data_IF_816896710571
#
_entry.id   IF_816896710571
#
_cell.length_a   1.000
_cell.length_b   1.000
_cell.length_c   1.000
_cell.angle_alpha   90.00
_cell.angle_beta   90.00
_cell.angle_gamma   90.00
#
_symmetry.space_group_name_H-M   'P 1'
#
loop_
_entity.id
_entity.type
_entity.pdbx_description
1 polymer ?
#
# COMPACT_ATOMS: atom_id res chain seq x y z
N UNK A 1 -24.87 29.30 11.85
CA UNK A 1 -23.76 29.10 10.32
C UNK A 1 -24.16 30.32 9.32
N UNK A 2 -22.65 30.64 9.48
CA UNK A 2 -22.48 31.50 8.51
C UNK A 2 -21.37 31.11 8.05
N UNK A 3 -21.69 31.93 7.00
CA UNK A 3 -20.19 32.21 5.74
C UNK A 3 -19.10 33.08 5.91
N UNK A 4 -18.13 32.55 5.92
CA UNK A 4 -17.27 33.31 6.42
C UNK A 4 -15.77 33.45 5.10
N UNK A 5 -15.48 34.94 4.95
CA UNK A 5 -14.66 34.65 3.90
C UNK A 5 -13.24 34.43 4.45
N UNK A 6 -12.61 35.40 5.66
CA UNK A 6 -11.33 34.57 5.80
C UNK A 6 -11.35 34.17 7.19
N UNK A 7 -10.87 33.36 7.93
CA UNK A 7 -11.39 32.70 9.35
C UNK A 7 -9.75 32.45 9.83
N UNK A 8 -9.23 32.93 11.00
CA UNK A 8 -8.47 32.58 12.25
C UNK A 8 -9.03 32.56 13.47
N UNK A 9 -8.60 31.11 13.53
CA UNK A 9 -8.68 30.36 15.02
C UNK A 9 -7.44 29.61 15.14
N UNK A 10 -7.64 29.89 16.86
CA UNK A 10 -6.59 29.73 17.57
C UNK A 10 -7.32 28.91 19.26
N UNK A 11 -7.00 27.60 19.31
CA UNK A 11 -7.27 26.79 20.88
C UNK A 11 -6.31 26.45 21.24
N UNK A 12 -6.66 26.37 22.44
CA UNK A 12 -5.26 25.87 23.78
C UNK A 12 -5.37 24.85 23.83
N UNK A 13 -5.34 24.98 25.33
CA UNK A 13 -5.53 24.22 26.51
C UNK A 13 -6.93 23.35 26.49
N UNK A 14 -8.21 22.04 26.41
CA UNK A 14 -9.39 21.84 26.79
C UNK A 14 -9.63 20.25 26.69
N UNK A 15 -10.92 20.40 27.83
CA UNK A 15 -10.85 18.74 28.10
C UNK A 15 -11.69 18.04 27.27
N UNK A 16 -13.22 18.73 27.09
CA UNK A 16 -14.18 18.06 25.72
C UNK A 16 -14.10 19.27 24.70
N UNK A 17 -14.07 19.49 23.95
CA UNK A 17 -14.30 20.43 23.05
C UNK A 17 -15.61 19.73 21.14
N UNK A 18 -16.88 20.37 21.29
CA UNK A 18 -17.18 20.44 20.13
C UNK A 18 -17.33 21.72 19.25
N UNK A 19 -16.81 20.98 18.23
CA UNK A 19 -16.39 22.44 17.22
C UNK A 19 -17.48 22.17 15.50
N UNK A 20 -18.28 23.11 15.73
CA UNK A 20 -19.07 22.74 14.14
C UNK A 20 -18.60 24.16 13.32
N UNK A 21 -18.14 24.13 12.24
CA UNK A 21 -17.46 24.82 11.37
C UNK A 21 -18.57 24.69 10.08
N UNK A 22 -18.62 25.69 9.75
CA UNK A 22 -19.69 26.16 8.21
C UNK A 22 -19.01 26.18 7.13
N UNK A 23 -19.45 27.24 6.25
CA UNK A 23 -18.88 26.94 4.80
C UNK A 23 -17.74 28.25 4.96
N UNK A 24 -16.55 28.37 3.93
CA UNK A 24 -15.38 29.35 4.57
C UNK A 24 -14.81 29.32 3.39
N UNK A 25 -14.40 30.75 2.60
CA UNK A 25 -13.28 30.30 1.78
C UNK A 25 -11.65 30.43 2.05
N UNK A 26 -10.83 31.15 2.74
CA UNK A 26 -10.15 30.75 3.64
C UNK A 26 -10.32 30.83 5.34
N UNK A 27 -9.78 29.24 5.81
CA UNK A 27 -9.41 29.64 6.97
C UNK A 27 -8.21 28.84 7.43
N UNK A 28 -7.81 29.39 8.38
CA UNK A 28 -6.63 28.84 9.21
C UNK A 28 -6.86 28.34 10.44
N UNK A 29 -6.77 27.27 11.27
CA UNK A 29 -7.22 26.31 12.05
C UNK A 29 -5.56 26.38 13.23
N UNK A 30 -5.04 26.39 14.03
CA UNK A 30 -4.14 26.10 14.77
C UNK A 30 -5.19 25.51 16.98
N UNK A 31 -4.74 24.30 16.65
CA UNK A 31 -5.47 23.41 17.73
C UNK A 31 -4.53 22.95 18.92
N UNK A 32 -4.11 23.27 19.94
CA UNK A 32 -3.53 22.88 21.04
C UNK A 32 -3.47 21.41 21.57
N UNK A 33 -3.69 21.13 22.54
CA UNK A 33 -3.82 20.01 23.79
C UNK A 33 -5.32 19.62 23.59
N UNK A 34 -5.61 18.53 23.61
CA UNK A 34 -6.94 18.15 23.77
C UNK A 34 -6.79 16.86 24.55
N UNK A 35 -8.14 16.41 25.41
CA UNK A 35 -8.16 15.27 25.87
C UNK A 35 -9.61 14.30 24.87
N UNK A 36 -10.76 14.97 24.91
CA UNK A 36 -11.36 14.55 23.75
C UNK A 36 -12.55 15.55 22.75
N UNK A 37 -11.68 15.44 21.42
CA UNK A 37 -11.89 16.38 20.72
C UNK A 37 -13.60 15.72 19.59
N UNK A 38 -14.48 16.39 19.03
CA UNK A 38 -14.88 16.52 18.07
C UNK A 38 -15.54 17.63 17.08
N UNK A 39 -14.59 17.01 15.94
CA UNK A 39 -14.76 18.06 14.74
C UNK A 39 -15.73 17.71 13.41
N UNK A 40 -16.69 18.74 13.11
CA UNK A 40 -17.25 18.93 12.03
C UNK A 40 -17.50 19.65 10.93
N UNK A 41 -16.74 19.77 10.04
CA UNK A 41 -16.23 20.89 9.11
C UNK A 41 -17.11 21.14 8.09
N UNK A 42 -17.68 21.60 7.31
CA UNK A 42 -18.14 22.19 6.48
C UNK A 42 -17.11 22.03 5.17
N UNK A 43 -17.61 22.95 3.93
CA UNK A 43 -17.19 22.89 2.97
C UNK A 43 -16.50 24.45 2.15
N UNK A 44 -15.12 24.14 2.03
CA UNK A 44 -13.79 25.28 2.22
C UNK A 44 -12.85 25.26 0.93
N UNK A 45 -12.98 26.66 0.44
CA UNK A 45 -11.95 26.75 -0.41
C UNK A 45 -10.55 26.64 -0.70
N UNK A 46 -10.14 27.04 0.64
CA UNK A 46 -8.42 26.92 0.51
C UNK A 46 -8.67 26.80 2.33
N UNK A 47 -7.72 25.57 3.23
CA UNK A 47 -8.16 25.36 4.43
C UNK A 47 -6.81 24.84 4.81
N UNK A 48 -6.31 25.20 6.01
CA UNK A 48 -4.77 24.56 6.60
C UNK A 48 -5.10 25.02 8.06
N UNK A 49 -4.79 23.58 8.30
CA UNK A 49 -5.08 23.34 9.52
C UNK A 49 -3.42 22.93 10.35
N UNK A 50 -3.67 22.78 11.97
CA UNK A 50 -2.34 22.47 12.58
C UNK A 50 -3.31 21.76 13.59
N UNK A 51 -3.19 20.85 14.04
CA UNK A 51 -3.41 19.94 15.35
C UNK A 51 -2.30 19.32 16.06
N UNK A 52 -2.47 20.09 17.28
CA UNK A 52 -1.51 19.18 18.40
C UNK A 52 -1.37 17.75 18.91
N UNK A 53 -1.42 17.84 20.00
CA UNK A 53 -1.51 16.55 20.66
C UNK A 53 -2.76 15.84 21.26
N UNK A 54 -3.61 14.83 20.87
CA UNK A 54 -4.78 14.68 21.23
C UNK A 54 -5.33 13.13 22.11
N UNK A 55 -5.71 13.08 22.99
CA UNK A 55 -6.14 11.47 23.48
C UNK A 55 -7.50 11.27 22.32
N UNK A 56 -8.36 11.63 22.21
CA UNK A 56 -8.77 11.36 21.15
C UNK A 56 -9.98 12.31 20.07
N UNK A 57 -9.53 12.08 19.03
CA UNK A 57 -9.83 12.96 17.93
C UNK A 57 -10.78 12.07 17.15
N UNK A 58 -12.06 12.78 17.17
CA UNK A 58 -13.18 12.56 15.98
C UNK A 58 -13.44 13.60 15.15
N UNK A 59 -13.29 13.61 13.94
CA UNK A 59 -13.36 14.60 12.99
C UNK A 59 -14.04 13.95 11.50
N UNK A 60 -15.05 15.27 11.29
CA UNK A 60 -15.99 14.52 9.87
C UNK A 60 -15.32 16.15 9.24
N UNK A 61 -14.98 16.05 8.13
CA UNK A 61 -14.33 17.03 7.44
C UNK A 61 -15.38 16.96 5.86
N UNK A 62 -15.97 17.94 5.59
CA UNK A 62 -16.57 18.21 4.34
C UNK A 62 -15.72 17.98 2.94
N UNK A 63 -16.17 18.89 1.88
CA UNK A 63 -15.56 18.82 0.58
C UNK A 63 -14.26 20.10 0.69
N UNK A 64 -13.53 20.15 0.09
CA UNK A 64 -12.29 21.13 0.18
C UNK A 64 -11.39 21.17 -1.24
N UNK A 65 -11.21 21.96 -1.65
CA UNK A 65 -10.79 22.31 -2.97
C UNK A 65 -9.07 22.25 -3.29
N UNK A 66 -8.69 22.94 -1.94
CA UNK A 66 -7.32 22.92 -1.36
C UNK A 66 -7.29 22.32 0.31
N UNK A 67 -6.74 21.57 0.81
CA UNK A 67 -6.36 21.36 2.02
C UNK A 67 -5.03 21.13 2.47
N UNK A 68 -4.54 21.69 3.22
CA UNK A 68 -3.19 21.64 4.51
C UNK A 68 -3.16 21.05 5.56
N UNK A 69 -3.14 19.17 5.73
CA UNK A 69 -3.28 19.40 7.37
C UNK A 69 -1.88 18.82 7.55
N UNK A 70 -1.78 19.11 9.19
CA UNK A 70 -0.94 18.54 10.01
C UNK A 70 -1.02 18.02 10.97
N UNK A 71 -1.18 16.83 11.21
CA UNK A 71 -1.55 16.15 12.55
C UNK A 71 -0.72 15.95 13.46
N UNK A 72 -0.46 16.24 14.64
CA UNK A 72 0.54 15.54 15.74
C UNK A 72 0.14 14.13 16.08
N UNK A 73 0.26 14.46 17.78
CA UNK A 73 0.25 13.21 18.04
C UNK A 73 -1.25 12.61 18.53
N UNK A 74 -1.64 11.28 18.31
CA UNK A 74 -2.81 10.68 18.88
C UNK A 74 -2.42 9.61 19.72
N UNK A 75 -3.60 9.46 20.75
CA UNK A 75 -3.71 7.90 20.89
C UNK A 75 -4.85 7.20 20.12
N UNK A 76 -5.74 7.68 20.70
CA UNK A 76 -7.03 7.13 19.56
C UNK A 76 -6.93 8.52 18.44
N UNK A 77 -7.59 8.58 17.13
CA UNK A 77 -7.89 9.00 16.32
C UNK A 77 -8.86 8.36 14.87
N UNK A 78 -10.37 8.95 14.75
CA UNK A 78 -10.91 8.61 14.15
C UNK A 78 -11.53 9.20 12.87
N UNK A 79 -11.43 9.59 11.41
CA UNK A 79 -11.27 10.83 10.69
C UNK A 79 -12.07 10.11 9.49
N UNK A 80 -13.43 11.10 9.34
CA UNK A 80 -14.23 10.49 7.91
C UNK A 80 -13.76 12.19 6.82
N UNK A 81 -13.21 12.12 5.99
CA UNK A 81 -12.65 13.00 5.32
C UNK A 81 -13.22 12.60 3.77
N UNK A 82 -14.23 13.64 3.11
CA UNK A 82 -14.82 13.74 2.02
C UNK A 82 -14.37 14.20 0.57
N UNK A 83 -14.51 14.79 -0.13
CA UNK A 83 -14.24 15.28 -1.56
C UNK A 83 -13.20 16.27 -1.26
N UNK A 84 -11.87 16.10 -1.83
CA UNK A 84 -11.03 16.86 -1.79
C UNK A 84 -10.37 17.44 -3.63
N UNK A 85 -10.22 18.39 -3.88
CA UNK A 85 -9.22 18.42 -4.96
C UNK A 85 -7.57 18.26 -5.42
N UNK A 86 -7.29 19.29 -4.15
CA UNK A 86 -5.65 18.87 -3.40
C UNK A 86 -5.81 18.56 -2.25
N UNK A 87 -4.96 17.50 -1.45
CA UNK A 87 -5.33 17.19 -0.14
C UNK A 87 -4.06 17.07 0.41
N UNK A 88 -3.04 17.78 1.22
CA UNK A 88 -1.45 17.15 1.64
C UNK A 88 -1.63 17.11 3.00
N UNK A 89 -1.67 15.94 3.29
CA UNK A 89 -1.77 16.08 5.12
C UNK A 89 0.18 14.82 5.29
N UNK A 90 -0.11 15.78 6.64
CA UNK A 90 1.16 14.91 7.62
C UNK A 90 0.66 14.51 8.81
N UNK A 91 0.59 13.22 9.13
CA UNK A 91 -0.10 12.99 10.48
C UNK A 91 1.47 11.86 10.68
N UNK A 92 1.71 12.47 12.53
CA UNK A 92 2.60 12.26 13.14
C UNK A 92 2.31 11.10 13.85
N UNK A 93 2.81 10.49 15.22
CA UNK A 93 2.71 9.21 15.99
C UNK A 93 1.61 9.46 16.44
N UNK A 94 0.85 7.80 16.32
CA UNK A 94 -0.73 7.49 17.23
C UNK A 94 -0.43 6.37 17.10
N UNK A 95 -1.16 5.46 18.22
CA UNK A 95 -1.48 4.50 18.92
C UNK A 95 -2.33 3.97 18.07
N UNK A 96 -3.24 3.93 17.33
CA UNK A 96 -4.79 3.74 16.55
C UNK A 96 -5.12 4.96 15.90
N UNK A 97 -5.06 4.66 14.52
CA UNK A 97 -6.15 5.36 13.39
C UNK A 97 -7.21 4.74 12.56
N UNK A 98 -7.90 5.09 12.76
CA UNK A 98 -9.18 4.69 11.45
C UNK A 98 -9.34 5.77 10.83
N UNK A 99 -8.86 6.15 9.26
CA UNK A 99 -9.17 7.21 8.03
C UNK A 99 -10.64 6.59 7.31
N UNK A 100 -11.21 6.74 6.52
CA UNK A 100 -12.24 6.88 6.10
C UNK A 100 -12.08 8.08 5.19
N UNK A 101 -10.78 8.05 3.79
CA UNK A 101 -10.94 9.02 3.06
C UNK A 101 -11.57 8.73 1.78
N UNK A 102 -12.62 9.56 1.15
CA UNK A 102 -13.49 9.62 0.11
C UNK A 102 -12.68 10.39 -1.49
N UNK A 103 -12.95 10.78 -2.58
CA UNK A 103 -12.48 11.36 -3.21
C UNK A 103 -11.43 11.72 -3.80
N UNK A 104 -10.61 11.84 -3.76
CA UNK A 104 -9.77 12.79 -4.52
C UNK A 104 -9.17 12.97 -5.86
N UNK A 105 -8.84 14.30 -6.50
CA UNK A 105 -7.94 14.32 -7.52
C UNK A 105 -6.15 14.16 -7.39
N UNK A 106 -5.28 14.84 -6.74
CA UNK A 106 -4.34 14.98 -5.74
C UNK A 106 -4.42 14.58 -4.47
N UNK A 107 -3.99 13.43 -3.71
CA UNK A 107 -3.64 13.36 -2.15
C UNK A 107 -1.69 13.16 -2.07
N UNK A 108 -1.24 13.97 -1.05
CA UNK A 108 -0.21 13.88 -0.80
C UNK A 108 -0.31 13.08 0.41
N UNK A 109 -0.01 12.51 1.29
CA UNK A 109 0.15 11.62 2.33
C UNK A 109 1.75 11.26 3.02
N UNK A 110 1.80 11.89 4.30
CA UNK A 110 3.51 11.64 4.89
C UNK A 110 2.60 11.01 6.00
N UNK A 111 2.90 10.11 6.67
CA UNK A 111 2.18 9.25 7.84
C UNK A 111 3.61 8.96 9.29
N UNK A 112 3.70 9.03 9.67
CA UNK A 112 4.48 8.78 11.14
C UNK A 112 4.35 7.02 11.45
N UNK A 113 4.61 7.42 12.51
CA UNK A 113 5.19 5.69 13.11
C UNK A 113 3.56 5.52 13.58
N UNK A 114 2.75 3.96 13.74
CA UNK A 114 1.76 3.64 14.64
C UNK A 114 1.80 2.32 15.03
N UNK A 115 0.96 1.77 16.06
CA UNK A 115 0.87 0.70 16.38
C UNK A 115 -0.76 0.08 15.21
N UNK A 116 -1.80 0.31 15.56
CA UNK A 116 -2.83 -0.18 14.56
C UNK A 116 -2.99 1.42 13.46
N UNK A 117 -2.60 1.06 12.26
CA UNK A 117 -3.57 1.69 10.90
C UNK A 117 -4.75 1.19 10.06
N UNK A 118 -5.68 1.42 10.25
CA UNK A 118 -6.76 1.06 9.19
C UNK A 118 -7.41 2.13 8.54
N UNK A 119 -7.01 1.78 7.10
CA UNK A 119 -6.99 3.09 6.08
C UNK A 119 -7.81 2.48 4.63
N UNK A 120 -9.31 3.26 3.96
CA UNK A 120 -9.81 2.67 3.52
C UNK A 120 -9.84 4.19 2.44
N UNK A 121 -9.52 3.85 1.40
CA UNK A 121 -9.16 5.03 0.59
C UNK A 121 -10.02 4.86 -0.81
N UNK A 122 -10.93 5.49 -0.99
CA UNK A 122 -11.62 5.98 -2.03
C UNK A 122 -11.43 6.39 -3.78
N UNK A 123 -11.96 6.56 -4.31
CA UNK A 123 -10.95 6.75 -5.57
C UNK A 123 -10.56 7.97 -6.34
N UNK A 124 -9.45 7.87 -6.70
CA UNK A 124 -8.55 9.16 -6.80
C UNK A 124 -7.46 9.32 -8.47
N UNK A 125 -7.12 10.29 -8.81
CA UNK A 125 -6.18 10.16 -9.87
C UNK A 125 -4.78 9.91 -9.44
N UNK A 126 -4.22 10.84 -8.57
CA UNK A 126 -2.81 10.68 -8.31
C UNK A 126 -2.64 11.06 -6.89
N UNK A 127 -1.64 9.73 -6.14
CA UNK A 127 -1.28 9.69 -5.03
C UNK A 127 -0.03 9.53 -4.50
N UNK A 128 0.42 10.13 -3.66
CA UNK A 128 1.50 9.75 -3.57
C UNK A 128 1.48 9.43 -1.87
N UNK A 129 1.99 8.79 -1.37
CA UNK A 129 2.04 8.33 0.09
C UNK A 129 3.27 7.72 0.46
N UNK A 130 3.75 8.34 1.76
CA UNK A 130 5.13 7.38 2.13
C UNK A 130 4.63 7.44 3.99
N UNK A 131 4.84 6.24 4.59
CA UNK A 131 4.46 5.30 5.27
C UNK A 131 5.70 5.08 6.39
N UNK A 132 5.73 5.45 7.53
CA UNK A 132 6.73 5.07 8.63
C UNK A 132 6.74 3.48 9.00
N UNK A 133 6.96 3.63 10.40
CA UNK A 133 6.75 2.14 10.84
C UNK A 133 5.32 1.61 11.47
N UNK A 134 4.87 0.32 11.30
CA UNK A 134 3.52 -0.24 11.59
C UNK A 134 3.77 -1.45 12.67
N UNK A 135 2.86 -1.58 13.86
CA UNK A 135 2.75 -3.37 13.86
C UNK A 135 1.57 -3.74 13.14
N UNK A 136 0.54 -3.33 13.10
CA UNK A 136 -0.94 -3.86 12.36
C UNK A 136 -0.84 -2.78 11.46
N UNK A 137 -0.85 -2.93 10.04
CA UNK A 137 -1.40 -2.20 8.91
C UNK A 137 -2.57 -2.71 7.85
N UNK A 138 -3.84 -2.01 8.03
CA UNK A 138 -4.80 -2.61 6.77
C UNK A 138 -4.93 -1.61 6.02
N UNK A 139 -4.99 -1.52 4.37
CA UNK A 139 -5.43 -0.77 3.91
C UNK A 139 -6.35 -1.35 2.49
N UNK A 140 -7.52 -0.77 2.24
CA UNK A 140 -8.34 -0.52 1.17
C UNK A 140 -8.43 0.35 0.61
N UNK A 141 -7.94 0.21 -0.89
CA UNK A 141 -7.84 1.09 -1.94
C UNK A 141 -8.60 0.74 -2.91
N UNK A 142 -9.51 1.96 -3.96
CA UNK A 142 -10.18 2.06 -4.45
C UNK A 142 -9.68 1.44 -5.93
N UNK A 143 -10.49 2.18 -6.91
CA UNK A 143 -10.01 2.21 -8.51
C UNK A 143 -8.78 3.55 -8.09
N UNK A 144 -7.73 3.52 -8.94
CA UNK A 144 -7.16 4.85 -9.16
C UNK A 144 -6.17 4.78 -10.73
N UNK A 145 -5.83 5.98 -11.05
CA UNK A 145 -5.28 6.13 -12.73
C UNK A 145 -3.44 6.09 -11.90
N UNK A 146 -2.72 7.07 -11.27
CA UNK A 146 -1.18 6.34 -10.55
C UNK A 146 -1.21 6.57 -9.22
N UNK A 147 -0.56 5.48 -8.90
CA UNK A 147 0.05 5.60 -7.53
C UNK A 147 1.12 4.95 -7.17
N UNK A 148 2.06 6.20 -6.38
CA UNK A 148 3.54 6.10 -5.76
C UNK A 148 3.38 5.40 -4.11
N UNK A 149 3.35 4.28 -3.82
CA UNK A 149 3.60 4.35 -1.91
C UNK A 149 5.17 4.03 -1.61
N UNK A 150 5.78 4.29 -0.64
CA UNK A 150 6.50 3.44 -0.25
C UNK A 150 6.19 3.28 1.21
N UNK A 151 6.74 2.18 1.84
CA UNK A 151 6.27 1.49 3.02
C UNK A 151 7.77 1.44 3.59
N UNK A 152 7.97 1.61 4.67
CA UNK A 152 9.22 1.59 5.84
C UNK A 152 9.44 0.03 6.58
N UNK A 153 8.86 -0.25 7.73
CA UNK A 153 8.52 -1.46 8.57
C UNK A 153 7.24 -1.68 9.09
N UNK A 154 6.75 -2.85 8.72
CA UNK A 154 5.58 -3.71 8.81
C UNK A 154 5.23 -4.76 9.99
N UNK A 155 5.00 -5.18 10.81
CA UNK A 155 4.63 -6.64 11.41
C UNK A 155 3.74 -7.36 10.51
N UNK A 156 2.52 -6.74 10.19
CA UNK A 156 1.00 -7.62 9.72
C UNK A 156 1.06 -6.70 8.71
N UNK A 157 1.04 -7.08 7.31
CA UNK A 157 0.26 -6.27 6.67
C UNK A 157 -1.10 -6.41 5.55
N UNK A 158 -2.39 -6.21 5.20
CA UNK A 158 -3.23 -6.48 5.01
C UNK A 158 -3.52 -5.36 4.09
N UNK A 159 -3.34 -5.89 2.81
CA UNK A 159 -3.39 -4.88 1.12
C UNK A 159 -4.78 -5.33 0.68
N UNK A 160 -5.38 -4.34 0.17
CA UNK A 160 -6.55 -5.24 -0.65
C UNK A 160 -6.67 -3.83 -1.83
N UNK A 161 -6.66 -3.89 -3.25
CA UNK A 161 -6.57 -2.87 -4.20
C UNK A 161 -7.04 -3.28 -5.42
N UNK A 162 -7.96 -2.43 -5.98
CA UNK A 162 -9.56 -2.47 -7.03
C UNK A 162 -8.05 -2.20 -8.21
N UNK A 163 -8.95 -1.89 -9.15
CA UNK A 163 -8.22 -1.82 -10.64
C UNK A 163 -7.19 -0.33 -10.58
N UNK A 164 -6.19 -0.71 -11.22
CA UNK A 164 -5.75 0.41 -11.67
C UNK A 164 -4.87 1.06 -12.83
N UNK A 165 -4.26 1.67 -13.42
CA UNK A 165 -3.65 2.73 -14.42
C UNK A 165 -1.80 1.80 -14.36
N UNK A 166 -1.51 2.96 -13.30
CA UNK A 166 0.21 2.56 -13.10
C UNK A 166 0.52 2.71 -11.64
N UNK A 167 0.80 1.91 -11.05
CA UNK A 167 1.17 1.55 -9.68
C UNK A 167 2.72 1.29 -9.45
N UNK A 168 3.56 2.35 -8.29
CA UNK A 168 4.83 1.99 -7.95
C UNK A 168 5.01 2.22 -6.34
N UNK A 169 5.22 0.63 -6.03
CA UNK A 169 5.30 0.51 -4.73
C UNK A 169 6.57 -0.01 -4.47
N UNK A 170 7.29 0.60 -2.86
CA UNK A 170 8.38 0.17 -2.47
C UNK A 170 7.97 0.06 -1.14
N UNK A 171 8.59 -1.19 -0.76
CA UNK A 171 8.25 -1.95 0.48
C UNK A 171 9.37 -2.16 1.27
N UNK A 172 9.92 -1.77 2.58
CA UNK A 172 10.99 -2.10 3.36
C UNK A 172 11.05 -4.10 3.95
N UNK A 173 10.92 -3.67 4.95
CA UNK A 173 10.95 -5.34 5.80
C UNK A 173 9.43 -5.27 6.65
N UNK A 174 9.18 -6.98 6.14
CA UNK A 174 7.97 -7.21 6.67
C UNK A 174 7.93 -8.41 7.39
N UNK A 175 7.30 -8.86 8.54
CA UNK A 175 6.92 -10.23 9.00
C UNK A 175 5.69 -10.65 8.00
N UNK A 176 4.80 -10.26 7.83
CA UNK A 176 3.74 -11.32 7.14
C UNK A 176 3.15 -10.10 6.05
N UNK A 177 2.85 -10.64 5.15
CA UNK A 177 1.86 -9.82 3.91
C UNK A 177 0.62 -10.41 3.53
N UNK A 178 -0.62 -9.91 3.33
CA UNK A 178 -1.48 -10.71 2.75
C UNK A 178 -1.81 -9.72 1.96
N UNK A 179 -1.85 -9.47 0.29
CA UNK A 179 -1.80 -8.89 -0.78
C UNK A 179 -3.16 -9.20 -1.61
N UNK A 180 -3.88 -8.52 -1.92
CA UNK A 180 -5.25 -8.91 -2.99
C UNK A 180 -4.88 -7.27 -4.13
N UNK A 181 -4.43 -7.90 -4.88
CA UNK A 181 -4.84 -6.45 -6.34
C UNK A 181 -5.78 -6.92 -7.47
N UNK A 182 -6.40 -6.22 -7.96
CA UNK A 182 -6.87 -5.99 -9.21
C UNK A 182 -6.45 -6.18 -10.24
N UNK A 183 -6.77 -5.85 -11.05
CA UNK A 183 -6.54 -5.58 -12.95
C UNK A 183 -5.51 -3.97 -12.71
N UNK A 184 -4.17 -3.74 -13.94
CA UNK A 184 -3.07 -3.29 -13.97
C UNK A 184 -2.93 -2.99 -15.38
N UNK A 185 -2.34 -1.81 -15.98
CA UNK A 185 -1.39 -1.76 -16.97
C UNK A 185 -0.23 -1.51 -16.27
N UNK A 186 0.25 -0.62 -15.90
CA UNK A 186 1.88 -0.84 -15.49
C UNK A 186 1.72 -0.76 -14.22
N UNK A 187 2.68 -1.79 -13.11
CA UNK A 187 3.25 -1.80 -12.17
C UNK A 187 4.76 -2.45 -11.69
N UNK A 188 5.14 -1.93 -11.03
CA UNK A 188 6.33 -1.85 -10.90
C UNK A 188 6.19 -1.80 -9.27
N UNK A 189 7.20 -2.74 -8.68
CA UNK A 189 6.70 -3.54 -7.00
C UNK A 189 8.45 -3.90 -6.55
N UNK A 190 8.85 -2.82 -5.45
CA UNK A 190 10.25 -3.43 -5.07
C UNK A 190 10.12 -3.82 -3.75
N UNK A 191 10.27 -5.06 -3.41
CA UNK A 191 10.03 -5.59 -1.46
C UNK A 191 11.28 -5.85 -1.39
N UNK A 192 12.19 -5.43 0.10
CA UNK A 192 12.58 -5.80 1.30
C UNK A 192 12.83 -7.23 1.72
N UNK A 193 13.38 -7.28 2.57
CA UNK A 193 12.91 -9.15 3.26
C UNK A 193 11.46 -8.69 3.76
N UNK A 194 10.78 -10.08 3.79
CA UNK A 194 9.33 -10.38 4.11
C UNK A 194 9.72 -11.84 4.74
N UNK A 195 9.41 -12.08 5.63
CA UNK A 195 8.80 -13.33 6.17
C UNK A 195 7.90 -14.55 5.65
N UNK A 196 6.55 -14.07 5.95
CA UNK A 196 5.08 -14.85 5.09
C UNK A 196 4.73 -13.66 3.81
N UNK A 197 4.39 -14.23 2.53
CA UNK A 197 3.74 -13.35 1.72
C UNK A 197 2.84 -14.44 0.95
N UNK A 198 1.79 -13.84 1.20
CA UNK A 198 0.55 -14.07 0.44
C UNK A 198 -0.29 -13.14 -0.81
N UNK A 199 -0.23 -13.71 -1.63
CA UNK A 199 -0.28 -12.17 -2.66
C UNK A 199 -1.03 -12.90 -3.64
N UNK A 200 -2.59 -12.16 -4.41
CA UNK A 200 -3.09 -12.31 -5.38
C UNK A 200 -3.33 -11.40 -5.83
N UNK A 201 -2.62 -11.52 -7.53
CA UNK A 201 -3.26 -10.42 -8.34
C UNK A 201 -3.85 -11.29 -9.57
N UNK A 202 -4.73 -10.38 -10.15
CA UNK A 202 -5.15 -10.79 -11.65
C UNK A 202 -4.56 -9.95 -12.37
N UNK A 203 -5.15 -9.79 -13.25
CA UNK A 203 -4.03 -9.41 -15.04
C UNK A 203 -3.29 -8.32 -14.68
N UNK A 204 -2.24 -8.49 -15.82
CA UNK A 204 -1.15 -6.78 -15.82
C UNK A 204 -1.12 -7.06 -17.40
N UNK A 205 -0.45 -5.62 -17.54
CA UNK A 205 -0.17 -5.46 -19.12
C UNK A 205 0.84 -6.09 -19.11
N UNK A 206 2.39 -4.61 -18.34
CA UNK A 206 3.27 -4.77 -17.62
C UNK A 206 3.71 -4.74 -16.36
N UNK A 207 4.28 -5.75 -15.90
CA UNK A 207 4.82 -6.13 -14.60
C UNK A 207 6.09 -6.17 -14.03
N UNK A 208 6.69 -5.43 -13.73
CA UNK A 208 8.48 -5.59 -12.99
C UNK A 208 8.30 -5.50 -11.49
N UNK A 209 8.95 -6.56 -11.15
CA UNK A 209 8.67 -7.05 -9.66
C UNK A 209 10.46 -7.24 -9.62
N UNK A 210 10.98 -6.70 -8.44
CA UNK A 210 11.79 -6.42 -7.52
C UNK A 210 11.62 -7.40 -6.39
N UNK A 211 11.90 -8.55 -5.51
CA UNK A 211 11.74 -8.94 -4.72
C UNK A 211 13.36 -9.80 -3.82
N UNK A 212 13.50 -9.32 -2.49
CA UNK A 212 14.10 -9.61 -1.64
C UNK A 212 14.13 -11.23 -1.56
N UNK A 213 14.60 -11.37 -0.17
CA UNK A 213 14.41 -12.99 0.66
C UNK A 213 13.55 -13.01 1.00
N UNK A 214 12.79 -14.06 0.99
CA UNK A 214 11.39 -15.01 1.73
C UNK A 214 11.70 -16.20 2.10
N UNK A 215 11.00 -15.88 3.58
CA UNK A 215 10.76 -17.49 3.96
C UNK A 215 9.44 -18.81 3.51
N UNK A 216 8.34 -17.82 3.66
CA UNK A 216 7.65 -18.84 2.58
C UNK A 216 6.84 -17.88 1.62
N UNK A 217 6.72 -18.06 0.32
CA UNK A 217 5.93 -17.26 -0.38
C UNK A 217 4.70 -18.35 -1.36
N UNK A 218 3.32 -17.70 -0.73
CA UNK A 218 2.32 -18.35 -1.46
C UNK A 218 1.77 -17.50 -2.50
N UNK A 219 1.81 -17.69 -4.07
CA UNK A 219 1.50 -16.56 -4.64
C UNK A 219 0.43 -17.45 -5.80
N UNK A 220 -0.46 -16.21 -6.20
CA UNK A 220 -1.70 -16.24 -7.18
C UNK A 220 -1.59 -15.23 -8.23
N UNK A 221 -1.41 -15.73 -9.66
CA UNK A 221 -1.52 -14.22 -10.67
C UNK A 221 -2.21 -14.92 -12.02
N UNK A 222 -2.66 -13.96 -12.32
CA UNK A 222 -3.69 -13.74 -13.40
C UNK A 222 -2.32 -14.13 -14.70
N UNK A 223 -3.18 -13.43 -15.62
CA UNK A 223 -2.74 -13.06 -17.65
C UNK A 223 -1.70 -11.83 -16.91
N UNK A 224 -0.52 -11.99 -17.62
CA UNK A 224 0.43 -10.89 -18.34
C UNK A 224 0.89 -11.17 -19.73
N UNK A 225 1.05 -9.58 -19.71
CA UNK A 225 1.77 -10.00 -21.32
C UNK A 225 3.15 -9.09 -21.34
N UNK A 226 3.99 -8.24 -20.82
CA UNK A 226 5.50 -8.28 -20.78
C UNK A 226 5.81 -8.42 -18.97
N UNK A 227 6.59 -9.13 -18.95
CA UNK A 227 6.99 -9.23 -17.51
C UNK A 227 8.32 -9.73 -17.32
N UNK A 228 8.81 -8.84 -16.29
CA UNK A 228 10.28 -8.79 -15.92
C UNK A 228 9.99 -9.04 -14.21
N UNK A 229 11.25 -10.25 -13.74
CA UNK A 229 11.05 -10.46 -12.49
C UNK A 229 12.44 -10.52 -12.22
N UNK A 230 12.75 -10.12 -11.06
CA UNK A 230 14.28 -10.69 -10.36
C UNK A 230 13.60 -10.86 -9.12
N UNK A 231 13.78 -11.53 -8.12
CA UNK A 231 13.85 -12.77 -7.36
C UNK A 231 14.94 -13.23 -6.64
N UNK A 232 15.10 -12.90 -5.04
CA UNK A 232 16.08 -13.34 -4.30
C UNK A 232 16.02 -14.33 -3.62
N UNK A 233 16.47 -15.30 -2.52
CA UNK A 233 15.92 -16.57 -2.06
C UNK A 233 14.68 -16.46 -1.82
N UNK A 234 14.38 -17.81 -1.82
CA UNK A 234 13.78 -18.43 -1.01
C UNK A 234 13.48 -19.24 -0.28
N UNK A 235 12.86 -19.96 0.97
CA UNK A 235 12.61 -21.08 1.83
C UNK A 235 11.56 -22.06 1.13
N UNK A 236 10.34 -21.90 1.15
CA UNK A 236 9.44 -22.32 0.69
C UNK A 236 8.82 -21.42 -0.52
N UNK A 237 8.61 -21.27 -1.77
CA UNK A 237 7.18 -21.18 -2.76
C UNK A 237 6.46 -21.81 -2.75
N UNK A 238 5.62 -21.63 -2.85
CA UNK A 238 4.14 -22.09 -3.53
C UNK A 238 3.78 -21.19 -4.86
N UNK A 239 3.84 -21.60 -6.17
CA UNK A 239 3.25 -20.54 -6.86
C UNK A 239 2.24 -21.57 -7.83
N UNK A 240 0.97 -20.61 -8.16
CA UNK A 240 0.40 -20.74 -9.21
C UNK A 240 0.04 -19.91 -10.25
N UNK A 241 0.98 -19.52 -11.25
CA UNK A 241 0.41 -18.48 -12.32
C UNK A 241 -0.26 -19.43 -13.54
N UNK A 242 -0.70 -18.04 -14.23
CA UNK A 242 -1.33 -17.90 -14.90
C UNK A 242 -0.65 -17.81 -16.56
N UNK A 243 -1.17 -17.26 -17.21
CA UNK A 243 -0.34 -17.05 -18.80
C UNK A 243 0.33 -15.75 -18.95
N UNK A 244 1.60 -15.83 -19.35
CA UNK A 244 2.38 -15.11 -20.07
C UNK A 244 2.70 -15.17 -21.75
N UNK A 245 3.10 -14.13 -21.90
CA UNK A 245 3.12 -13.92 -23.67
C UNK A 245 4.57 -13.82 -24.01
N UNK A 246 5.19 -12.57 -22.92
CA UNK A 246 6.54 -12.27 -22.62
C UNK A 246 7.01 -12.26 -21.26
N UNK A 247 8.00 -13.41 -20.69
CA UNK A 247 8.92 -13.56 -20.09
C UNK A 247 10.23 -13.67 -19.43
N UNK A 248 10.54 -12.73 -18.57
CA UNK A 248 12.19 -12.36 -18.10
C UNK A 248 11.88 -12.21 -17.36
N UNK A 249 12.58 -13.47 -16.96
CA UNK A 249 12.91 -13.78 -15.32
C UNK A 249 14.25 -14.27 -14.61
N UNK A 250 14.95 -13.80 -13.64
CA UNK A 250 16.13 -14.19 -12.62
C UNK A 250 16.01 -14.41 -11.90
N UNK A 251 15.98 -15.92 -10.94
CA UNK A 251 15.46 -16.10 -9.66
C UNK A 251 17.09 -16.77 -8.74
N UNK A 252 17.09 -16.44 -7.85
CA UNK A 252 17.88 -16.57 -6.75
C UNK A 252 17.93 -18.15 -6.54
N UNK A 253 18.27 -18.96 -5.51
CA UNK A 253 18.14 -20.02 -4.58
C UNK A 253 17.04 -20.15 -4.20
N UNK A 254 16.41 -21.79 -4.04
CA UNK A 254 15.20 -21.88 -3.30
C UNK A 254 15.78 -23.71 -2.57
N UNK A 255 15.08 -23.56 -1.53
CA UNK A 255 14.91 -24.90 -1.21
C UNK A 255 14.00 -25.76 -1.56
N UNK A 256 13.08 -25.00 -1.51
CA UNK A 256 11.62 -26.20 -1.51
C UNK A 256 10.73 -24.97 -2.80
N UNK A 257 10.30 -25.43 -3.88
CA UNK A 257 9.38 -24.97 -5.06
C UNK A 257 8.42 -26.22 -5.79
N UNK A 258 7.58 -25.75 -5.22
CA UNK A 258 6.04 -26.24 -6.14
C UNK A 258 5.70 -25.04 -6.72
N UNK A 259 5.33 -25.53 -8.42
CA UNK A 259 4.96 -24.24 -9.12
C UNK A 259 3.70 -25.54 -10.32
N UNK A 260 2.50 -24.27 -10.61
CA UNK A 260 1.71 -24.44 -11.23
C UNK A 260 1.79 -23.78 -12.25
N UNK A 261 2.01 -24.20 -14.01
CA UNK A 261 2.04 -22.79 -15.02
C UNK A 261 1.27 -23.08 -15.93
N UNK A 262 0.53 -21.79 -16.30
CA UNK A 262 -0.16 -22.14 -17.60
C UNK A 262 0.54 -21.76 -18.70
N UNK A 263 0.21 -21.66 -19.75
CA UNK A 263 1.05 -21.06 -21.05
C UNK A 263 1.54 -19.60 -21.44
N UNK A 264 3.02 -20.52 -21.74
CA UNK A 264 4.05 -19.34 -21.54
C UNK A 264 4.42 -19.05 -23.26
N UNK A 265 5.13 -17.99 -23.68
CA UNK A 265 5.35 -17.40 -25.15
C UNK A 265 6.45 -16.32 -25.20
N UNK A 266 7.46 -16.58 -25.55
CA UNK A 266 8.36 -16.13 -25.62
C UNK A 266 8.90 -15.41 -24.32
N UNK A 267 9.61 -16.79 -23.79
CA UNK A 267 10.00 -17.31 -22.23
C UNK A 267 11.42 -16.84 -22.38
N UNK A 268 11.72 -16.21 -21.34
CA UNK A 268 13.36 -15.94 -20.96
C UNK A 268 14.03 -16.40 -19.56
N UNK A 269 14.40 -17.24 -18.80
CA UNK A 269 14.65 -17.31 -17.54
C UNK A 269 16.02 -18.02 -17.67
N UNK A 270 17.07 -17.63 -16.31
CA UNK A 270 17.80 -17.67 -15.94
C UNK A 270 17.31 -17.97 -14.05
N UNK A 271 17.31 -19.43 -13.91
CA UNK A 271 17.26 -20.42 -12.57
C UNK A 271 18.42 -20.17 -11.88
N UNK A 272 18.51 -19.88 -10.47
CA UNK A 272 19.64 -20.45 -9.53
C UNK A 272 19.72 -21.62 -9.04
N UNK A 273 19.94 -22.02 -7.96
CA UNK A 273 19.79 -23.61 -7.18
C UNK A 273 18.74 -23.72 -6.58
N UNK A 274 18.60 -25.10 -6.57
CA UNK A 274 17.39 -25.69 -6.16
C UNK A 274 17.47 -27.21 -5.21
N UNK A 275 17.19 -27.21 -4.18
CA UNK A 275 17.20 -28.64 -3.83
C UNK A 275 16.43 -29.47 -3.91
N UNK A 276 14.90 -29.09 -3.18
CA UNK A 276 13.43 -29.99 -3.69
C UNK A 276 12.65 -29.15 -4.64
N UNK A 277 12.32 -29.78 -6.02
CA UNK A 277 11.59 -28.97 -7.22
C UNK A 277 10.32 -29.81 -7.57
N UNK A 278 9.36 -29.53 -7.65
CA UNK A 278 8.00 -30.53 -7.97
C UNK A 278 7.20 -28.99 -8.90
N UNK A 279 7.30 -29.53 -10.21
CA UNK A 279 6.27 -28.83 -11.42
C UNK A 279 4.91 -29.50 -11.51
N UNK A 280 4.19 -28.71 -12.07
CA UNK A 280 3.31 -29.06 -13.23
C UNK A 280 3.32 -28.17 -14.18
N UNK A 281 3.76 -28.14 -15.03
CA UNK A 281 4.09 -27.25 -16.68
C UNK A 281 2.89 -27.54 -17.39
N UNK A 282 2.33 -26.39 -17.83
CA UNK A 282 1.47 -25.83 -19.00
C UNK A 282 2.32 -25.89 -20.48
N UNK A 283 1.80 -24.88 -21.74
CA UNK A 283 2.66 -25.36 -22.25
C UNK A 283 3.32 -23.91 -22.95
N UNK A 284 5.03 -24.33 -23.79
CA UNK A 284 5.64 -23.38 -23.46
C UNK A 284 5.88 -22.98 -25.31
N UNK A 285 6.06 -22.10 -25.67
CA UNK A 285 6.37 -21.85 -27.63
C UNK A 285 7.68 -20.73 -26.88
N UNK A 286 8.69 -20.76 -27.80
CA UNK A 286 9.79 -20.57 -27.82
C UNK A 286 10.66 -19.93 -26.71
N UNK A 287 11.50 -20.77 -26.39
CA UNK A 287 12.27 -21.15 -24.73
C UNK A 287 13.56 -21.28 -25.40
N UNK A 288 13.99 -19.37 -23.88
CA UNK A 288 15.49 -19.90 -24.22
C UNK A 288 15.93 -19.69 -22.51
N UNK A 289 16.99 -20.36 -22.29
CA UNK A 289 17.60 -20.00 -20.81
C UNK A 289 18.29 -21.51 -19.94
N UNK A 290 18.64 -21.09 -19.02
CA UNK A 290 19.78 -22.22 -18.65
C UNK A 290 18.94 -22.54 -17.03
N UNK A 291 19.13 -23.92 -16.74
CA UNK A 291 18.69 -24.39 -15.41
C UNK A 291 19.62 -25.49 -14.85
N UNK A 292 20.45 -25.27 -13.77
CA UNK A 292 21.30 -26.27 -13.10
C UNK A 292 20.50 -26.80 -12.12
N UNK A 293 20.13 -28.04 -11.72
CA UNK A 293 20.10 -29.09 -11.14
C UNK A 293 21.04 -29.59 -10.38
N UNK A 294 21.12 -30.05 -8.67
CA UNK A 294 21.48 -30.34 -8.17
C UNK A 294 20.89 -31.38 -7.24
N UNK A 295 21.54 -32.93 -7.64
CA UNK A 295 20.42 -34.07 -6.93
C UNK A 295 21.32 -34.16 -5.37
N UNK A 296 21.11 -34.01 -4.36
CA UNK A 296 21.64 -34.61 -3.55
C UNK A 296 20.76 -36.41 -3.38
N UNK A 297 22.32 -36.57 -3.68
CA UNK A 297 21.93 -38.38 -3.04
C UNK A 297 21.70 -38.46 -1.80
N UNK A 298 20.90 -38.65 -1.24
CA UNK A 298 20.96 -39.31 0.25
C UNK A 298 21.29 -40.67 0.02
N UNK A 299 22.63 -41.05 -0.28
CA UNK A 299 22.63 -42.58 -0.17
C UNK A 299 21.65 -43.34 1.13
N UNK A 300 21.35 -44.38 0.51
CA UNK A 300 20.89 -45.59 1.31
C UNK A 300 22.13 -46.29 1.52
N UNK A 301 22.78 -46.23 2.88
CA UNK A 301 23.05 -47.34 3.02
C UNK A 301 22.70 -47.52 5.40
#
# INVERSE_FOLDING_TARGET
MGNFYDLKAHMGYSYDLKAHMGNSYDLKAHMGKFYDHKAHLGNFYDHKTHMGKFYDLKAHIGKFYDHKAHLGNFYDHKTHMGKFYDLKAHIGKFYDLKAHIGNFYVLKAHMGNSYDLEACIGKFYDLKAHMGKFYDHKAHMGNFYDLKAHMGYSYDLKAHMSNFYDLKAHTGNICDIKAHMGNSYDLEAHMGKVYDLKAHMSNSYELRAHTGNFYDLKAHTGKFYDHKAHMGNFYDLKAHMGNFYNLKARMGKFYDLEEHKGKFYDHKAHMGKFYDHKAQMGNFYDLAGHLRFFHHNSGQT
#
